data_IF_144743631198
#
_entry.id   IF_144743631198
#
_cell.length_a   1.000
_cell.length_b   1.000
_cell.length_c   1.000
_cell.angle_alpha   90.00
_cell.angle_beta   90.00
_cell.angle_gamma   90.00
#
_symmetry.space_group_name_H-M   'P 1'
#
loop_
_entity.id
_entity.type
_entity.pdbx_description
1 polymer ?
#
# COMPACT_ATOMS: atom_id res chain seq x y z
N UNK A 1 -42.96 25.13 8.85
CA UNK A 1 -42.42 23.53 9.64
C UNK A 1 -41.52 23.35 10.54
N UNK A 2 -41.86 22.63 11.81
CA UNK A 2 -40.68 22.47 12.63
C UNK A 2 -40.04 21.01 12.53
N UNK A 3 -38.53 21.31 11.90
CA UNK A 3 -37.76 20.82 12.19
C UNK A 3 -37.71 19.63 12.84
N UNK A 4 -37.39 18.58 12.83
CA UNK A 4 -37.94 17.75 14.43
C UNK A 4 -35.87 17.12 14.32
N UNK A 5 -35.60 17.44 15.14
CA UNK A 5 -34.00 17.21 15.70
C UNK A 5 -33.94 15.76 15.82
N UNK A 6 -32.97 15.19 14.95
CA UNK A 6 -33.20 13.23 15.04
C UNK A 6 -31.78 12.85 16.03
N UNK A 7 -32.08 12.65 16.82
CA UNK A 7 -31.11 12.22 18.05
C UNK A 7 -30.89 10.63 18.19
N UNK A 8 -29.60 10.34 18.14
CA UNK A 8 -28.98 9.35 17.90
C UNK A 8 -28.72 8.98 19.46
N UNK A 9 -29.36 7.39 19.47
CA UNK A 9 -29.11 6.71 21.00
C UNK A 9 -27.84 6.05 20.93
N UNK A 10 -26.97 6.53 21.77
CA UNK A 10 -25.60 6.16 21.46
C UNK A 10 -25.25 4.75 22.16
N UNK A 11 -26.15 4.75 23.12
CA UNK A 11 -25.87 3.39 23.98
C UNK A 11 -26.24 2.20 22.89
N UNK A 12 -27.18 2.23 21.98
CA UNK A 12 -27.62 1.25 21.56
C UNK A 12 -26.73 1.00 20.30
N UNK A 13 -25.93 2.28 19.86
CA UNK A 13 -24.93 2.47 18.16
C UNK A 13 -23.67 2.04 19.02
N UNK A 14 -23.04 1.54 19.91
CA UNK A 14 -22.46 0.92 20.82
C UNK A 14 -22.87 -0.64 20.38
N UNK A 15 -23.51 -0.98 20.79
CA UNK A 15 -24.25 -2.26 21.15
C UNK A 15 -24.13 -2.56 19.16
N UNK A 16 -24.75 -2.26 18.94
CA UNK A 16 -25.14 -1.93 17.29
C UNK A 16 -23.51 -3.03 16.81
N UNK A 17 -22.90 -1.64 16.78
CA UNK A 17 -21.36 -1.89 16.31
C UNK A 17 -21.00 -3.14 16.70
N UNK A 18 -20.46 -3.76 18.10
CA UNK A 18 -20.07 -5.03 18.18
C UNK A 18 -20.62 -6.10 18.06
N UNK A 19 -22.25 -6.14 17.51
CA UNK A 19 -22.80 -6.69 17.24
C UNK A 19 -22.49 -7.22 15.74
N UNK A 20 -22.94 -6.19 15.12
CA UNK A 20 -21.92 -6.51 13.62
C UNK A 20 -20.94 -7.39 13.34
N UNK A 21 -19.84 -6.62 14.11
CA UNK A 21 -18.49 -6.57 14.19
C UNK A 21 -18.74 -8.44 14.23
N UNK A 22 -18.97 -8.29 15.14
CA UNK A 22 -19.14 -10.38 15.58
C UNK A 22 -19.86 -10.83 14.59
N UNK A 23 -20.83 -10.61 14.02
CA UNK A 23 -21.59 -11.34 12.62
C UNK A 23 -20.73 -10.84 11.45
N UNK A 24 -19.87 -10.26 11.01
CA UNK A 24 -18.87 -10.14 10.08
C UNK A 24 -17.20 -11.45 10.25
N UNK A 25 -17.58 -11.00 11.26
CA UNK A 25 -16.14 -12.44 11.77
C UNK A 25 -16.77 -13.31 12.05
N UNK A 26 -17.92 -14.23 12.57
CA UNK A 26 -18.46 -15.27 12.15
C UNK A 26 -18.65 -15.70 10.64
N UNK A 27 -19.24 -14.89 9.93
CA UNK A 27 -19.59 -14.79 8.74
C UNK A 27 -18.19 -15.18 7.78
N UNK A 28 -16.99 -14.48 8.52
CA UNK A 28 -15.54 -14.54 7.07
C UNK A 28 -15.25 -16.33 8.19
N UNK A 29 -15.12 -16.59 9.26
CA UNK A 29 -14.81 -18.05 9.60
C UNK A 29 -15.84 -18.99 9.09
N UNK A 30 -16.90 -18.91 9.37
CA UNK A 30 -18.05 -19.82 7.99
C UNK A 30 -17.28 -19.50 6.78
N UNK A 31 -16.87 -18.82 6.09
CA UNK A 31 -16.39 -18.91 4.13
C UNK A 31 -15.28 -19.50 4.49
N UNK A 32 -14.18 -18.84 5.18
CA UNK A 32 -12.87 -19.47 5.05
C UNK A 32 -12.07 -20.44 5.97
N UNK A 33 -13.31 -20.88 6.85
CA UNK A 33 -12.57 -22.03 7.90
C UNK A 33 -11.99 -21.18 8.76
N UNK A 34 -11.53 -21.63 10.08
CA UNK A 34 -10.88 -21.58 11.42
C UNK A 34 -9.35 -21.70 11.72
N UNK A 35 -9.12 -20.76 10.14
CA UNK A 35 -7.51 -21.49 9.66
C UNK A 35 -6.50 -20.47 10.86
N UNK A 36 -6.79 -20.14 12.01
CA UNK A 36 -6.37 -19.47 12.70
C UNK A 36 -6.14 -19.31 14.69
N UNK A 37 -6.95 -20.50 14.75
CA UNK A 37 -7.40 -20.78 16.21
C UNK A 37 -6.03 -21.04 17.41
N UNK A 38 -4.87 -20.94 16.94
CA UNK A 38 -3.97 -20.99 17.39
C UNK A 38 -2.32 -19.77 17.17
N UNK A 39 -3.01 -18.94 18.10
CA UNK A 39 -1.93 -17.82 18.35
C UNK A 39 -2.73 -16.01 17.85
N UNK A 40 -2.57 -15.51 18.81
CA UNK A 40 -2.70 -14.03 18.37
C UNK A 40 -4.67 -13.70 19.09
N UNK A 41 -4.74 -13.35 19.87
CA UNK A 41 -5.51 -12.35 20.27
C UNK A 41 -4.59 -10.37 20.80
N UNK A 42 -3.96 -10.83 19.09
CA UNK A 42 -3.81 -9.58 18.68
C UNK A 42 -4.17 -9.10 17.20
N UNK A 43 -5.23 -8.45 17.38
CA UNK A 43 -5.45 -7.90 15.94
C UNK A 43 -4.74 -6.72 15.63
N UNK A 44 -3.06 -7.26 15.61
CA UNK A 44 -2.01 -6.72 14.98
C UNK A 44 -3.10 -6.41 13.34
N UNK A 45 -3.28 -5.57 12.78
CA UNK A 45 -3.23 -5.16 11.39
C UNK A 45 -1.75 -5.84 10.94
N UNK A 46 -1.31 -6.91 10.89
CA UNK A 46 -0.57 -7.67 9.92
C UNK A 46 -1.03 -7.08 8.11
N UNK A 47 -1.23 -5.79 8.43
CA UNK A 47 -1.04 -5.56 6.89
C UNK A 47 0.31 -6.16 6.54
N UNK A 48 0.84 -7.31 5.32
CA UNK A 48 1.93 -7.38 5.46
C UNK A 48 2.29 -6.08 4.91
N UNK A 49 2.80 -5.28 5.63
CA UNK A 49 3.64 -4.37 5.31
C UNK A 49 4.90 -5.45 4.69
N UNK A 50 4.93 -5.35 3.10
CA UNK A 50 5.76 -5.33 1.84
C UNK A 50 6.70 -4.18 2.64
N UNK A 51 7.85 -5.57 3.21
CA UNK A 51 8.68 -4.72 4.04
C UNK A 51 9.36 -3.89 3.08
N UNK A 52 9.31 -2.41 2.94
CA UNK A 52 9.34 -1.50 1.69
C UNK A 52 11.13 -1.05 2.51
N UNK A 53 11.61 -2.65 2.28
CA UNK A 53 13.50 -2.39 1.85
C UNK A 53 13.03 -0.94 1.55
N UNK A 54 13.59 -0.22 1.98
CA UNK A 54 14.17 1.40 1.77
C UNK A 54 15.60 0.75 1.08
N UNK A 55 15.87 0.70 -0.46
CA UNK A 55 16.89 0.21 -0.62
C UNK A 55 17.46 1.40 -0.97
N UNK A 56 18.82 2.03 -1.06
CA UNK A 56 19.32 3.07 -1.64
C UNK A 56 18.60 3.71 -2.59
N UNK A 57 18.27 4.64 -3.36
CA UNK A 57 17.73 5.75 -4.37
C UNK A 57 18.78 4.98 -5.19
N UNK A 58 20.15 5.22 -5.48
CA UNK A 58 20.97 5.20 -6.27
C UNK A 58 20.93 3.27 -6.85
N UNK A 59 20.95 2.17 -5.65
CA UNK A 59 21.19 0.79 -6.08
C UNK A 59 19.64 1.06 -6.69
N UNK A 60 18.40 0.94 -6.21
CA UNK A 60 17.29 1.24 -6.85
C UNK A 60 17.29 1.25 -8.39
N UNK A 61 17.86 2.48 -8.86
CA UNK A 61 18.20 2.69 -10.28
C UNK A 61 19.28 2.16 -10.97
N UNK A 62 20.00 1.52 -10.61
CA UNK A 62 21.00 0.26 -11.30
C UNK A 62 20.63 -0.86 -11.15
N UNK A 63 19.58 -1.25 -9.87
CA UNK A 63 19.03 -2.20 -10.39
C UNK A 63 17.75 -2.58 -11.69
N UNK A 64 16.68 -1.25 -11.95
CA UNK A 64 16.53 -1.39 -12.31
C UNK A 64 16.92 -0.97 -14.08
N UNK A 65 18.20 -0.87 -14.26
CA UNK A 65 19.02 -0.81 -15.41
C UNK A 65 19.16 -1.85 -15.64
N UNK A 66 19.72 -2.98 -14.82
CA UNK A 66 19.88 -3.79 -15.24
C UNK A 66 18.85 -5.17 -15.65
N UNK A 67 18.41 -4.62 -14.71
CA UNK A 67 16.61 -5.39 -15.04
C UNK A 67 16.04 -5.22 -16.72
N UNK A 68 15.97 -3.85 -16.96
CA UNK A 68 15.66 -3.64 -18.45
C UNK A 68 16.51 -4.77 -19.34
N UNK A 69 17.79 -4.12 -18.84
CA UNK A 69 19.18 -4.62 -20.40
C UNK A 69 18.85 -6.19 -20.21
N UNK A 70 18.61 -6.81 -19.27
CA UNK A 70 18.29 -8.70 -19.30
C UNK A 70 16.93 -8.85 -19.78
N UNK A 71 15.78 -8.00 -19.76
CA UNK A 71 14.15 -7.69 -20.28
C UNK A 71 14.66 -7.73 -21.92
N UNK A 72 15.40 -6.85 -22.34
CA UNK A 72 15.59 -6.48 -23.84
C UNK A 72 17.00 -7.45 -24.36
N UNK A 73 17.51 -8.28 -23.44
CA UNK A 73 18.27 -9.32 -24.36
C UNK A 73 19.63 -8.94 -24.86
N UNK A 74 19.81 -7.82 -24.34
CA UNK A 74 21.34 -6.98 -24.47
C UNK A 74 21.87 -7.39 -24.91
N UNK A 75 23.33 -7.58 -25.87
CA UNK A 75 24.30 -8.43 -26.11
C UNK A 75 24.86 -7.85 -25.02
N UNK A 76 25.10 -6.83 -25.21
CA UNK A 76 25.89 -5.85 -23.66
C UNK A 76 26.50 -6.84 -22.18
N UNK A 77 24.76 -7.43 -21.94
CA UNK A 77 25.37 -8.40 -20.87
C UNK A 77 26.15 -9.47 -20.52
N UNK A 78 26.79 -9.87 -21.95
CA UNK A 78 27.77 -10.75 -21.86
C UNK A 78 29.11 -10.23 -22.04
N UNK A 79 29.04 -9.08 -22.08
CA UNK A 79 30.91 -8.24 -22.03
C UNK A 79 31.10 -8.11 -20.89
N UNK A 80 32.58 -8.55 -20.49
CA UNK A 80 33.00 -8.69 -19.11
C UNK A 80 33.40 -7.24 -18.63
N UNK A 81 33.12 -6.08 -19.43
CA UNK A 81 33.98 -4.86 -19.22
C UNK A 81 32.84 -3.95 -18.64
N UNK A 82 31.70 -4.53 -18.58
CA UNK A 82 30.67 -3.67 -17.98
C UNK A 82 30.76 -3.76 -16.31
N UNK A 83 30.44 -3.06 -16.02
CA UNK A 83 30.14 -2.99 -14.12
C UNK A 83 28.48 -2.18 -14.12
N UNK A 84 27.54 -3.10 -13.61
CA UNK A 84 26.04 -3.30 -13.20
C UNK A 84 25.63 -2.45 -11.86
N UNK A 85 26.65 -2.53 -11.15
CA UNK A 85 26.49 -1.81 -9.70
C UNK A 85 27.91 -0.81 -9.40
N UNK A 86 27.78 0.25 -8.74
CA UNK A 86 28.79 1.37 -8.54
C UNK A 86 28.95 0.63 -6.86
N UNK A 87 30.71 0.16 -7.10
CA UNK A 87 31.14 -0.17 -5.70
C UNK A 87 31.54 1.02 -5.01
N UNK A 88 32.01 1.03 -3.77
CA UNK A 88 31.42 2.10 -3.32
C UNK A 88 32.79 2.85 -2.84
N UNK A 89 33.73 3.33 -4.26
CA UNK A 89 35.10 3.70 -4.65
C UNK A 89 35.21 4.11 -5.89
N UNK A 90 33.73 3.42 -7.30
CA UNK A 90 34.27 4.59 -7.99
C UNK A 90 32.94 5.40 -8.57
N UNK A 91 32.48 6.83 -8.11
CA UNK A 91 31.72 7.06 -8.47
C UNK A 91 32.41 7.72 -9.69
N UNK A 92 32.69 7.85 -11.02
CA UNK A 92 32.45 8.24 -12.08
C UNK A 92 30.79 8.29 -12.64
N UNK A 93 30.52 9.78 -12.48
CA UNK A 93 29.44 9.85 -13.75
C UNK A 93 28.40 9.15 -14.76
N UNK A 94 27.37 9.61 -14.04
CA UNK A 94 26.12 9.78 -15.33
C UNK A 94 25.05 9.79 -14.62
N UNK A 95 24.95 10.96 -14.01
CA UNK A 95 23.78 11.85 -13.50
C UNK A 95 23.06 12.64 -14.64
N UNK A 96 22.35 11.45 -15.41
CA UNK A 96 21.07 12.35 -15.97
C UNK A 96 19.99 12.41 -15.25
N UNK A 97 19.48 13.61 -14.95
CA UNK A 97 18.74 13.77 -13.89
C UNK A 97 17.28 14.26 -14.78
N UNK A 98 16.43 13.21 -14.94
CA UNK A 98 14.79 13.80 -15.67
C UNK A 98 14.30 14.12 -14.43
N UNK A 99 14.20 15.78 -13.94
CA UNK A 99 13.28 16.07 -13.31
C UNK A 99 11.97 15.96 -13.74
N UNK A 100 10.75 15.03 -13.44
CA UNK A 100 9.64 14.94 -13.48
C UNK A 100 8.97 15.75 -12.22
N UNK A 101 8.80 16.97 -12.70
CA UNK A 101 7.69 17.42 -12.00
C UNK A 101 6.36 16.87 -11.40
N UNK A 102 6.44 16.73 -9.98
CA UNK A 102 5.44 15.80 -9.26
C UNK A 102 4.40 16.73 -9.32
N UNK A 103 3.57 16.87 -10.06
CA UNK A 103 2.72 17.57 -9.21
C UNK A 103 1.83 17.01 -8.17
N UNK A 104 2.02 17.58 -7.17
CA UNK A 104 1.51 17.31 -5.58
C UNK A 104 0.36 16.81 -5.59
N UNK A 105 -0.70 16.11 -5.81
CA UNK A 105 -1.91 16.07 -5.71
C UNK A 105 -1.94 15.76 -4.29
N UNK A 106 -2.88 16.27 -3.46
CA UNK A 106 -2.90 16.04 -2.11
C UNK A 106 -3.36 14.53 -2.26
N UNK A 107 -2.70 13.48 -0.79
CA UNK A 107 -2.88 11.80 -1.04
C UNK A 107 -4.28 11.75 -0.45
N UNK A 108 -4.96 11.39 -1.00
CA UNK A 108 -6.27 10.82 -0.57
C UNK A 108 -6.46 9.52 0.74
N UNK A 109 -6.94 9.74 1.53
CA UNK A 109 -7.12 9.18 2.38
C UNK A 109 -8.43 8.07 2.46
N UNK A 110 -8.31 6.60 2.97
CA UNK A 110 -9.47 5.92 2.91
C UNK A 110 -10.80 6.40 3.49
N UNK A 111 -10.91 7.33 3.81
CA UNK A 111 -12.08 8.41 4.58
C UNK A 111 -12.54 9.28 3.31
N UNK A 112 -11.90 9.82 2.35
CA UNK A 112 -11.79 10.80 1.81
C UNK A 112 -12.39 9.82 0.58
N UNK A 113 -11.99 8.27 0.05
CA UNK A 113 -12.79 7.59 -0.57
C UNK A 113 -14.20 7.46 -0.61
N UNK A 114 -14.50 6.82 1.15
CA UNK A 114 -15.82 6.79 1.35
C UNK A 114 -16.38 8.24 1.01
N UNK A 115 -16.26 9.13 1.23
CA UNK A 115 -16.88 10.24 1.48
C UNK A 115 -17.74 10.88 -0.24
N UNK A 116 -16.32 10.49 -0.84
CA UNK A 116 -16.37 10.57 -2.42
C UNK A 116 -17.58 9.05 -3.08
N UNK A 117 -17.39 8.29 -2.88
CA UNK A 117 -18.48 7.49 -2.98
C UNK A 117 -19.73 7.66 -2.81
N UNK A 118 -19.99 8.56 -1.66
CA UNK A 118 -21.02 9.17 -1.16
C UNK A 118 -21.63 10.08 -1.89
N UNK A 119 -20.94 11.12 -2.20
CA UNK A 119 -21.46 12.41 -2.92
C UNK A 119 -21.88 11.96 -4.32
N UNK A 120 -20.95 11.29 -5.15
CA UNK A 120 -20.92 10.76 -6.52
C UNK A 120 -21.96 9.37 -6.39
N UNK A 121 -22.30 8.86 -6.15
CA UNK A 121 -23.25 7.69 -6.35
C UNK A 121 -24.86 8.13 -5.50
N UNK A 122 -25.17 8.98 -4.97
CA UNK A 122 -26.64 9.08 -4.19
C UNK A 122 -27.14 8.21 -3.27
N UNK A 123 -25.92 7.25 -2.68
CA UNK A 123 -26.37 6.25 -1.90
C UNK A 123 -26.72 4.96 -2.33
#
# INVERSE_FOLDING_TARGET
MAGTELRVNKEFAQRYRQYRRREEIQRLQDRYGNAGSSSQSSSSDEEEEEEEVHLDPQLEKEFYRTLALLKTRDPRIYQQDLSFYSHPGNEEEEEEEEEQEKVSAKPMYLKDYERKVMLEKEG
#
